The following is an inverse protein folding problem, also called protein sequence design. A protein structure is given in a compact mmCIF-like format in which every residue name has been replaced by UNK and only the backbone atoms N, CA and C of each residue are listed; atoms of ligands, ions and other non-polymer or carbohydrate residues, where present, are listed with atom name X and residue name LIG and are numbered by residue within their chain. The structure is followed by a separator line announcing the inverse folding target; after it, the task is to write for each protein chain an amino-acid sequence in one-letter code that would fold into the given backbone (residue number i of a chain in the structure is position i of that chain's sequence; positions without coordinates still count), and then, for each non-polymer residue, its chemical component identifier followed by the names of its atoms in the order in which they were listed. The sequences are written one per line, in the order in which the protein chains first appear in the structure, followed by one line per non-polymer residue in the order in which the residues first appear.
data_IF_041234339351
#
_entry.id   IF_041234339351
#
_cell.length_a   1.000
_cell.length_b   1.000
_cell.length_c   1.000
_cell.angle_alpha   90.00
_cell.angle_beta   90.00
_cell.angle_gamma   90.00
#
_symmetry.space_group_name_H-M   'P 1'
#
loop_
_entity.id
_entity.type
_entity.pdbx_description
1 polymer ?
#
# COMPACT_ATOMS: atom_id res chain seq x y z
N UNK A 1 -29.05 33.02 32.87
CA UNK A 1 -30.53 33.25 32.97
C UNK A 1 -31.04 32.05 33.80
N UNK A 2 -31.29 32.13 35.60
CA UNK A 2 -32.13 30.86 36.07
C UNK A 2 -33.32 31.34 36.00
N UNK A 3 -34.51 30.15 35.63
CA UNK A 3 -35.28 29.99 36.17
C UNK A 3 -36.15 29.08 35.76
N UNK A 4 -36.39 28.11 37.00
CA UNK A 4 -37.23 28.67 38.20
C UNK A 4 -38.96 28.59 38.37
N UNK A 5 -39.42 27.37 37.99
CA UNK A 5 -40.44 26.63 38.66
C UNK A 5 -40.89 25.28 39.41
N UNK A 6 -40.88 25.52 41.28
CA UNK A 6 -41.98 24.88 41.59
C UNK A 6 -42.86 24.46 40.98
N UNK A 7 -43.61 23.07 40.95
CA UNK A 7 -43.67 22.27 42.41
C UNK A 7 -45.19 21.68 42.68
N UNK A 8 -45.76 20.70 42.55
CA UNK A 8 -46.63 20.19 43.33
C UNK A 8 -46.56 18.68 43.15
N UNK A 9 -46.83 18.00 44.53
CA UNK A 9 -46.49 16.98 44.92
C UNK A 9 -48.83 16.34 45.22
N UNK A 10 -48.46 15.04 44.41
CA UNK A 10 -49.85 14.16 44.98
C UNK A 10 -49.21 12.82 44.89
N UNK A 11 -50.03 11.78 45.50
CA UNK A 11 -49.62 10.81 46.50
C UNK A 11 -49.99 9.94 46.04
N UNK A 12 -49.17 8.58 46.05
CA UNK A 12 -49.27 7.24 45.85
C UNK A 12 -50.79 6.60 45.73
N UNK A 13 -50.23 5.72 44.43
CA UNK A 13 -50.73 4.27 44.57
C UNK A 13 -49.84 2.80 44.29
N UNK A 14 -49.56 1.96 44.97
CA UNK A 14 -48.66 0.86 45.28
C UNK A 14 -49.46 -0.09 43.99
N UNK A 15 -48.81 -0.70 42.49
CA UNK A 15 -49.32 -1.45 42.29
C UNK A 15 -47.91 -2.60 42.19
N UNK A 16 -48.22 -3.38 42.73
CA UNK A 16 -47.22 -4.89 42.52
C UNK A 16 -47.44 -5.37 40.86
N UNK A 17 -46.24 -4.91 40.27
CA UNK A 17 -46.00 -5.96 38.56
C UNK A 17 -45.05 -6.79 39.27
N UNK A 18 -44.98 -8.26 39.00
CA UNK A 18 -44.43 -9.16 38.93
C UNK A 18 -43.73 -8.84 38.21
N UNK A 19 -41.94 -9.08 38.81
CA UNK A 19 -41.00 -9.40 37.34
C UNK A 19 -41.12 -10.68 36.64
N UNK A 20 -40.86 -10.91 35.77
CA UNK A 20 -41.12 -12.27 34.89
C UNK A 20 -39.63 -12.52 34.96
N UNK A 21 -39.29 -13.02 35.87
CA UNK A 21 -37.59 -14.04 35.76
C UNK A 21 -37.42 -14.15 34.48
N UNK A 22 -37.04 -13.49 33.24
CA UNK A 22 -36.70 -14.09 31.99
C UNK A 22 -35.15 -14.15 32.55
N UNK A 23 -34.67 -15.81 32.67
CA UNK A 23 -33.77 -16.44 32.41
C UNK A 23 -33.11 -16.39 31.32
N UNK A 24 -32.29 -15.49 30.92
CA UNK A 24 -31.84 -15.47 29.27
C UNK A 24 -30.36 -16.45 30.02
N UNK A 25 -30.67 -17.22 29.55
CA UNK A 25 -29.30 -18.46 29.59
C UNK A 25 -28.75 -17.80 27.69
N UNK A 26 -28.35 -16.99 27.88
CA UNK A 26 -27.63 -16.93 26.52
C UNK A 26 -26.35 -17.02 26.94
N UNK A 27 -25.36 -17.92 26.88
CA UNK A 27 -24.31 -18.07 26.94
C UNK A 27 -23.82 -17.24 25.13
N UNK A 28 -23.49 -16.39 25.73
CA UNK A 28 -23.10 -15.75 24.38
C UNK A 28 -21.98 -16.62 24.46
N UNK A 29 -21.47 -17.06 23.25
CA UNK A 29 -20.33 -17.76 22.31
C UNK A 29 -19.95 -16.31 21.88
N UNK A 30 -18.73 -16.34 22.89
CA UNK A 30 -18.10 -15.58 22.43
C UNK A 30 -17.40 -15.73 20.98
N UNK A 31 -17.77 -15.06 20.27
CA UNK A 31 -17.64 -14.92 18.97
C UNK A 31 -16.32 -14.54 19.34
N UNK A 32 -15.24 -15.54 19.29
CA UNK A 32 -13.59 -15.62 18.86
C UNK A 32 -13.90 -14.48 17.41
N UNK A 33 -13.52 -13.49 17.81
CA UNK A 33 -13.34 -12.43 16.51
C UNK A 33 -12.04 -13.37 16.10
N UNK A 34 -11.62 -13.29 15.06
CA UNK A 34 -10.82 -13.71 14.08
C UNK A 34 -9.68 -12.80 14.27
N UNK A 35 -8.79 -13.55 15.17
CA UNK A 35 -7.26 -12.14 15.09
C UNK A 35 -6.69 -12.60 13.86
N UNK A 36 -6.11 -12.17 12.83
CA UNK A 36 -5.51 -11.66 11.74
C UNK A 36 -4.34 -12.90 11.91
N UNK A 37 -4.66 -13.59 11.06
CA UNK A 37 -3.67 -14.85 11.02
C UNK A 37 -2.21 -14.23 11.46
N UNK A 38 -1.99 -14.69 12.54
CA UNK A 38 -0.64 -14.48 12.64
C UNK A 38 0.62 -14.05 11.65
N UNK A 39 0.94 -12.80 11.65
CA UNK A 39 1.89 -13.00 10.09
C UNK A 39 2.75 -13.50 10.12
N UNK A 40 2.87 -14.20 9.13
CA UNK A 40 3.63 -15.00 8.21
C UNK A 40 5.42 -14.00 8.60
N UNK A 41 6.29 -15.17 9.27
CA UNK A 41 7.40 -14.59 9.77
C UNK A 41 8.37 -13.95 8.36
N UNK A 42 7.99 -14.69 7.38
CA UNK A 42 8.34 -13.90 5.88
C UNK A 42 7.04 -13.71 5.07
N UNK A 43 6.14 -12.22 5.10
CA UNK A 43 5.38 -11.93 4.84
C UNK A 43 5.57 -12.20 2.90
N UNK A 44 5.13 -12.48 1.81
CA UNK A 44 5.02 -12.17 0.29
C UNK A 44 4.85 -10.30 0.30
N UNK A 45 5.96 -10.25 -0.40
CA UNK A 45 6.08 -8.40 -0.64
C UNK A 45 5.96 -8.09 -2.13
N UNK A 46 4.96 -7.51 -2.07
CA UNK A 46 4.60 -6.78 -3.79
C UNK A 46 4.59 -5.88 -3.73
N UNK A 47 5.77 -5.25 -4.88
CA UNK A 47 6.01 -3.53 -5.34
C UNK A 47 5.97 -3.26 -6.39
N UNK A 48 4.18 -2.52 -6.21
CA UNK A 48 4.05 -2.06 -7.32
C UNK A 48 4.65 -0.26 -7.79
N UNK A 49 5.14 -0.50 -8.96
CA UNK A 49 5.69 1.11 -9.39
C UNK A 49 4.05 1.86 -10.52
N UNK A 50 4.01 2.62 -10.66
CA UNK A 50 3.51 3.67 -11.74
C UNK A 50 3.89 4.73 -12.41
N UNK A 51 5.26 4.49 -13.97
CA UNK A 51 5.99 5.22 -14.32
C UNK A 51 4.89 6.65 -14.89
N UNK A 52 5.44 7.99 -14.25
CA UNK A 52 4.98 8.95 -14.76
C UNK A 52 3.73 9.27 -14.35
N UNK A 53 3.38 8.77 -12.99
CA UNK A 53 2.12 9.34 -12.28
C UNK A 53 1.68 10.47 -11.84
N UNK A 54 0.89 11.01 -11.72
CA UNK A 54 1.19 11.85 -10.96
C UNK A 54 0.01 12.18 -9.92
N UNK A 55 0.41 12.32 -8.43
CA UNK A 55 -0.89 11.66 -7.69
C UNK A 55 -1.93 12.57 -7.63
N UNK A 56 -1.96 13.62 -8.20
CA UNK A 56 -3.54 14.44 -8.20
C UNK A 56 -4.30 13.87 -9.52
N UNK A 57 -3.56 12.78 -10.53
CA UNK A 57 -4.58 12.54 -10.92
C UNK A 57 -4.93 10.61 -10.90
N UNK A 58 -5.01 10.59 -9.38
CA UNK A 58 -5.41 9.46 -8.63
C UNK A 58 -6.63 9.63 -8.09
N UNK A 59 -7.50 8.89 -7.98
CA UNK A 59 -9.19 8.76 -7.26
C UNK A 59 -8.33 8.76 -5.78
N UNK A 60 -7.80 8.31 -5.09
CA UNK A 60 -7.97 8.56 -3.90
C UNK A 60 -6.88 9.66 -3.21
N UNK A 61 -6.72 10.40 -4.06
CA UNK A 61 -6.23 11.82 -3.72
C UNK A 61 -6.98 13.08 -4.16
N UNK A 62 -7.95 12.64 -5.10
CA UNK A 62 -9.54 13.69 -5.24
C UNK A 62 -9.53 13.82 -6.65
N UNK A 63 -8.81 12.84 -7.82
CA UNK A 63 -9.30 13.37 -9.07
C UNK A 63 -10.54 11.75 -9.77
N UNK A 64 -11.24 12.81 -10.22
CA UNK A 64 -12.58 12.28 -10.37
C UNK A 64 -12.60 12.22 -12.01
N UNK A 65 -11.62 12.40 -12.90
CA UNK A 65 -11.98 12.18 -14.55
C UNK A 65 -11.30 10.85 -14.81
N UNK A 66 -11.03 10.23 -13.66
CA UNK A 66 -10.70 8.54 -14.20
C UNK A 66 -10.82 8.19 -13.14
N UNK A 67 -11.75 6.57 -13.52
CA UNK A 67 -11.62 5.73 -12.36
C UNK A 67 -10.41 4.74 -12.47
N UNK A 68 -9.74 5.10 -10.56
CA UNK A 68 -8.87 4.16 -10.22
C UNK A 68 -9.29 3.30 -9.24
N UNK A 69 -10.25 2.42 -9.57
CA UNK A 69 -10.74 1.63 -8.22
C UNK A 69 -10.25 0.87 -7.81
N UNK A 70 -9.27 -0.17 -8.20
CA UNK A 70 -8.10 -1.33 -7.77
C UNK A 70 -7.21 -0.28 -6.34
N UNK A 71 -6.69 1.01 -7.24
CA UNK A 71 -5.75 1.65 -6.14
C UNK A 71 -6.60 2.41 -4.92
N UNK A 72 -8.25 2.59 -5.24
CA UNK A 72 -8.77 3.22 -4.40
C UNK A 72 -9.19 2.34 -3.01
N UNK A 73 -9.40 1.16 -3.77
CA UNK A 73 -9.69 0.28 -2.64
C UNK A 73 -8.24 -0.26 -1.63
N UNK A 74 -7.13 0.18 -2.62
CA UNK A 74 -6.18 -0.52 -1.77
C UNK A 74 -5.87 0.52 -0.91
N UNK A 75 -6.26 1.62 -1.09
CA UNK A 75 -5.96 3.21 -0.22
C UNK A 75 -6.74 3.25 0.90
N UNK A 76 -8.35 2.16 0.98
CA UNK A 76 -8.74 2.27 1.89
C UNK A 76 -8.83 1.23 2.59
N UNK A 77 -8.30 -0.06 2.16
CA UNK A 77 -8.28 -1.17 3.11
C UNK A 77 -6.49 -0.93 3.96
N UNK A 78 -5.84 -0.42 3.46
CA UNK A 78 -4.24 0.30 3.80
C UNK A 78 -3.83 1.75 4.29
N UNK A 79 -2.82 1.64 4.29
CA UNK A 79 -2.05 3.10 4.91
C UNK A 79 -1.78 4.15 3.73
N UNK A 80 -2.29 5.47 3.21
CA UNK A 80 -2.28 6.29 2.48
C UNK A 80 -1.05 6.87 2.52
N UNK A 81 -0.32 7.44 2.45
CA UNK A 81 0.46 8.86 2.34
C UNK A 81 -0.07 9.98 1.73
N UNK A 82 -0.32 10.97 2.57
CA UNK A 82 -0.25 12.26 2.14
C UNK A 82 0.52 12.98 0.98
N UNK A 83 1.97 13.28 1.82
CA UNK A 83 3.06 13.27 1.11
C UNK A 83 4.04 11.83 0.70
N UNK A 84 4.51 11.45 -0.58
CA UNK A 84 5.01 10.35 -0.47
C UNK A 84 5.77 11.47 -1.97
N UNK A 85 7.23 11.38 -1.70
CA UNK A 85 8.53 12.10 -2.70
C UNK A 85 9.15 11.25 -3.35
N UNK A 86 9.38 11.52 -4.92
CA UNK A 86 10.16 10.60 -5.43
C UNK A 86 11.31 11.49 -5.25
N UNK A 87 12.57 10.59 -5.09
CA UNK A 87 13.92 11.76 -4.86
C UNK A 87 14.44 12.32 -5.92
N UNK A 88 14.03 11.59 -7.27
CA UNK A 88 14.36 12.50 -8.54
C UNK A 88 13.00 11.80 -9.35
N UNK A 89 13.06 12.84 -10.73
CA UNK A 89 11.97 13.00 -11.44
C UNK A 89 12.21 12.19 -12.61
N UNK A 90 12.98 11.23 -12.51
CA UNK A 90 13.78 10.47 -13.48
C UNK A 90 13.52 9.00 -13.60
N UNK A 91 12.74 8.58 -14.40
CA UNK A 91 12.23 7.11 -14.52
C UNK A 91 13.34 6.21 -14.01
N UNK A 92 14.37 5.99 -14.52
CA UNK A 92 15.35 4.99 -13.91
C UNK A 92 15.85 5.29 -12.78
N UNK A 93 16.27 6.57 -12.85
CA UNK A 93 17.36 6.64 -11.54
C UNK A 93 16.22 6.97 -10.50
N UNK A 94 15.44 6.82 -10.37
CA UNK A 94 13.72 6.58 -9.53
C UNK A 94 14.08 5.36 -8.95
N UNK A 95 13.90 4.52 -9.95
CA UNK A 95 13.41 3.12 -9.87
C UNK A 95 14.81 2.19 -9.04
N UNK A 96 16.12 2.95 -9.56
CA UNK A 96 17.29 2.39 -8.78
C UNK A 96 17.29 2.97 -7.78
N UNK A 97 16.76 4.18 -7.20
CA UNK A 97 16.71 4.57 -5.81
C UNK A 97 16.14 3.63 -4.77
N UNK A 98 14.63 3.73 -5.69
CA UNK A 98 13.57 2.61 -4.71
C UNK A 98 14.42 0.89 -4.34
N UNK A 99 15.05 0.20 -5.25
CA UNK A 99 15.79 -1.01 -5.16
C UNK A 99 17.14 -0.58 -4.20
N UNK A 100 17.41 0.49 -4.51
CA UNK A 100 19.29 0.39 -3.30
C UNK A 100 19.20 0.96 -2.51
N UNK A 101 18.11 1.94 -2.17
CA UNK A 101 17.34 2.57 -0.87
C UNK A 101 19.04 3.48 -0.73
N UNK A 102 19.12 3.94 -2.02
CA UNK A 102 20.48 5.19 -1.68
C UNK A 102 20.15 6.14 -2.36
N UNK A 103 20.94 7.43 -2.38
CA UNK A 103 20.31 8.54 -3.20
C UNK A 103 21.28 8.28 -4.48
N UNK A 104 20.45 8.73 -5.61
CA UNK A 104 21.19 9.26 -7.11
C UNK A 104 22.39 9.29 -7.16
N UNK A 105 23.36 10.28 -6.11
CA UNK A 105 24.52 10.53 -6.07
C UNK A 105 25.32 9.10 -5.56
N UNK A 106 24.83 8.51 -4.78
CA UNK A 106 25.64 6.94 -4.23
C UNK A 106 25.54 5.84 -5.31
N UNK A 107 24.42 5.94 -5.63
CA UNK A 107 24.27 4.96 -6.92
C UNK A 107 24.63 5.28 -8.32
N UNK A 108 25.39 6.54 -8.35
CA UNK A 108 25.51 6.56 -9.53
C UNK A 108 24.95 6.85 -10.73
N UNK A 109 23.44 6.16 -10.81
CA UNK A 109 22.33 6.40 -11.28
C UNK A 109 21.58 7.68 -12.03
N UNK A 110 21.82 8.87 -12.43
CA UNK A 110 21.56 10.36 -12.32
C UNK A 110 20.60 10.99 -13.32
N UNK A 111 20.79 10.01 -14.79
CA UNK A 111 19.83 10.50 -16.00
C UNK A 111 20.07 8.93 -16.84
N UNK A 112 19.73 9.09 -18.18
CA UNK A 112 19.37 8.32 -18.64
C UNK A 112 20.68 8.10 -19.61
N UNK A 113 22.13 8.79 -19.51
CA UNK A 113 22.82 8.74 -20.39
C UNK A 113 24.02 7.79 -18.99
N UNK A 114 24.07 7.62 -17.86
CA UNK A 114 24.88 6.74 -17.16
C UNK A 114 24.63 5.68 -17.72
N UNK A 115 25.58 4.39 -17.01
CA UNK A 115 26.12 3.09 -17.64
C UNK A 115 24.66 1.90 -16.83
N UNK A 116 23.95 2.53 -16.49
CA UNK A 116 22.94 1.89 -15.70
C UNK A 116 23.25 1.85 -14.23
N UNK A 117 22.89 0.75 -13.79
CA UNK A 117 22.99 0.83 -11.80
C UNK A 117 24.61 -0.28 -12.12
N UNK A 118 25.37 0.27 -11.49
CA UNK A 118 26.63 -0.50 -10.94
C UNK A 118 26.89 -1.87 -10.24
N UNK A 119 27.28 -2.79 -10.76
CA UNK A 119 27.31 -4.54 -10.00
C UNK A 119 27.84 -4.40 -8.46
N UNK A 120 27.97 -3.33 -7.68
CA UNK A 120 28.97 -3.18 -6.46
C UNK A 120 27.65 -2.68 -5.67
N UNK A 121 26.39 -1.96 -6.11
CA UNK A 121 25.34 -1.80 -5.54
C UNK A 121 24.46 -2.76 -5.22
N UNK A 122 24.35 -2.50 -3.78
CA UNK A 122 23.36 -3.82 -3.60
C UNK A 122 21.44 -3.59 -3.91
N UNK A 123 21.35 -4.40 -4.30
CA UNK A 123 19.36 -4.37 -4.54
C UNK A 123 18.71 -4.68 -3.07
N UNK A 124 17.25 -4.24 -3.47
CA UNK A 124 16.40 -4.78 -2.45
C UNK A 124 16.24 -6.37 -2.53
N UNK A 125 16.06 -6.51 -4.02
CA UNK A 125 15.81 -7.90 -4.71
C UNK A 125 17.45 -8.75 -4.28
N UNK A 126 18.51 -8.65 -4.47
CA UNK A 126 19.63 -8.96 -3.79
C UNK A 126 19.29 -9.45 -2.39
N UNK A 127 19.13 -8.53 -1.52
CA UNK A 127 19.14 -8.60 -0.19
C UNK A 127 17.80 -10.10 0.05
N UNK A 128 16.59 -9.54 -0.65
CA UNK A 128 15.53 -10.71 -0.60
C UNK A 128 15.38 -12.25 -1.05
N UNK A 129 16.58 -12.11 -2.00
CA UNK A 129 16.86 -13.18 -2.49
C UNK A 129 17.85 -14.60 -1.61
N UNK A 130 18.70 -13.32 -1.28
CA UNK A 130 19.35 -14.24 0.14
C UNK A 130 19.57 -14.45 1.55
N UNK A 131 17.94 -13.81 1.77
CA UNK A 131 17.30 -14.49 2.56
C UNK A 131 15.59 -15.71 1.98
N UNK A 132 16.38 -16.23 1.51
CA UNK A 132 14.91 -17.39 0.78
C UNK A 132 14.05 -16.74 0.39
N UNK A 133 13.52 -15.51 -0.33
CA UNK A 133 12.77 -15.00 -0.76
C UNK A 133 12.88 -15.28 -2.65
N UNK A 134 11.60 -16.06 -3.17
CA UNK A 134 11.95 -15.93 -4.32
C UNK A 134 11.06 -14.67 -5.23
N UNK A 135 12.04 -14.22 -6.04
CA UNK A 135 11.92 -13.45 -6.46
C UNK A 135 11.41 -12.77 -7.95
N UNK A 136 10.73 -12.18 -8.30
CA UNK A 136 10.49 -12.29 -9.99
C UNK A 136 10.13 -10.49 -10.14
N UNK A 137 10.25 -10.13 -10.94
CA UNK A 137 10.33 -8.57 -11.93
C UNK A 137 9.10 -8.67 -13.03
N UNK A 138 8.50 -8.04 -13.52
CA UNK A 138 7.61 -8.00 -14.65
C UNK A 138 7.31 -6.36 -15.30
N UNK A 139 8.39 -5.80 -15.95
CA UNK A 139 8.39 -4.44 -16.37
C UNK A 139 8.36 -3.86 -18.14
N UNK A 140 6.86 -3.02 -17.61
CA UNK A 140 6.39 -2.64 -19.06
C UNK A 140 7.17 -1.36 -19.66
N UNK A 141 7.97 -1.13 -19.22
CA UNK A 141 9.27 0.34 -19.97
C UNK A 141 10.34 -0.22 -20.30
N UNK A 142 10.86 0.38 -21.62
CA UNK A 142 12.10 0.36 -21.99
C UNK A 142 13.00 0.92 -21.01
N UNK A 143 12.80 1.52 -20.25
CA UNK A 143 13.71 2.36 -19.60
C UNK A 143 14.21 2.05 -18.29
N UNK A 144 13.62 0.40 -17.93
CA UNK A 144 13.67 0.10 -17.12
C UNK A 144 13.94 -1.61 -17.23
N UNK A 145 14.37 -1.78 -18.99
CA UNK A 145 15.39 -2.92 -19.42
C UNK A 145 16.34 -3.36 -18.61
N UNK A 146 16.45 -4.57 -18.59
CA UNK A 146 17.79 -5.70 -17.92
C UNK A 146 18.78 -4.74 -18.02
N UNK A 147 18.99 -4.35 -19.23
CA UNK A 147 20.69 -3.96 -19.71
C UNK A 147 20.70 -2.77 -18.94
N UNK A 148 20.09 -2.27 -17.81
CA UNK A 148 20.58 -0.78 -17.07
C UNK A 148 20.63 -1.41 -15.85
N UNK A 149 21.46 -2.93 -15.50
CA UNK A 149 21.93 -3.19 -14.40
C UNK A 149 20.63 -3.17 -13.60
N UNK A 150 19.36 -3.48 -13.76
CA UNK A 150 18.05 -3.66 -12.83
C UNK A 150 17.55 -4.91 -12.03
N UNK A 151 18.18 -5.85 -13.16
CA UNK A 151 18.04 -7.25 -13.06
C UNK A 151 18.54 -7.90 -11.91
N UNK A 152 19.51 -7.55 -11.48
CA UNK A 152 20.30 -8.17 -10.22
C UNK A 152 19.05 -8.16 -9.00
N UNK A 153 19.43 -9.37 -8.95
CA UNK A 153 18.64 -10.26 -7.50
C UNK A 153 16.98 -10.86 -7.99
N UNK A 154 16.51 -10.84 -9.26
CA UNK A 154 15.56 -11.14 -9.51
C UNK A 154 15.85 -12.16 -9.82
N UNK A 155 15.10 -13.80 -10.02
CA UNK A 155 15.36 -15.28 -10.37
C UNK A 155 14.42 -15.11 -12.47
N UNK A 156 13.43 -14.22 -11.75
CA UNK A 156 12.69 -14.19 -13.27
C UNK A 156 12.51 -12.69 -13.45
N UNK A 157 12.85 -12.29 -14.59
CA UNK A 157 12.55 -10.62 -14.95
C UNK A 157 12.26 -10.61 -16.52
N UNK A 158 10.87 -10.02 -16.78
CA UNK A 158 10.77 -10.12 -18.07
C UNK A 158 10.44 -9.09 -18.23
N UNK A 159 11.29 -8.24 -19.38
CA UNK A 159 11.14 -6.72 -20.17
C UNK A 159 11.44 -7.08 -21.19
N UNK A 160 10.37 -8.19 -22.02
CA UNK A 160 9.38 -7.91 -23.47
C UNK A 160 8.83 -6.93 -23.62
N UNK A 161 8.82 -5.45 -23.31
CA UNK A 161 7.99 -4.69 -23.77
C UNK A 161 7.92 -4.42 -25.40
N UNK A 162 6.97 -5.15 -25.93
CA UNK A 162 6.53 -5.08 -26.99
C UNK A 162 6.03 -3.67 -27.54
N UNK A 163 7.10 -2.96 -28.15
CA UNK A 163 6.84 -1.85 -29.45
C UNK A 163 6.02 -2.12 -30.30
N UNK A 164 4.44 -1.93 -29.61
CA UNK A 164 3.44 -1.54 -30.91
C UNK A 164 4.31 -0.26 -31.65
N UNK A 165 4.95 -0.65 -32.19
CA UNK A 165 5.26 0.10 -33.81
C UNK A 165 3.87 0.31 -34.13
N UNK A 166 3.22 1.56 -34.56
CA UNK A 166 1.51 1.26 -34.68
C UNK A 166 1.55 1.10 -36.37
N UNK A 167 1.12 -0.04 -36.71
CA UNK A 167 1.03 0.06 -38.29
C UNK A 167 0.55 1.55 -39.21
N UNK A 168 0.83 2.15 -39.41
CA UNK A 168 0.99 3.21 -40.25
C UNK A 168 0.49 3.05 -41.29
#
# INVERSE_FOLDING_TARGET
MIDGRHGAWTSASAALAVIPALTLSGAQALVAQDLPAARSSRPSVLLITLDTVRADHVGCYGYSKIETPNLDRLASDGIRFSHAYAQVPITLASHAVILTGTYPMSNRVRDFTSAGLAAGVPTLAERLRRNGYRTAAFVSSFVLNSMWGLRRGFEVYDDNVALDVGAA
#
